data_IF_332117908545
#
_entry.id   IF_332117908545
#
_cell.length_a   1.000
_cell.length_b   1.000
_cell.length_c   1.000
_cell.angle_alpha   90.00
_cell.angle_beta   90.00
_cell.angle_gamma   90.00
#
_symmetry.space_group_name_H-M   'P 1'
#
loop_
_entity.id
_entity.type
_entity.pdbx_description
1 polymer ?
#
# COMPACT_ATOMS: atom_id res chain seq x y z
N UNK A 1 6.75 52.86 -49.90
CA UNK A 1 6.30 51.75 -50.42
C UNK A 1 6.83 50.28 -50.43
N UNK A 2 5.91 49.13 -50.29
CA UNK A 2 5.98 47.94 -49.29
C UNK A 2 6.90 46.80 -50.40
N UNK A 3 8.09 46.42 -49.90
CA UNK A 3 8.03 45.05 -50.29
C UNK A 3 8.60 44.43 -49.34
N UNK A 4 8.07 42.95 -49.00
CA UNK A 4 8.29 41.96 -47.97
C UNK A 4 8.69 40.79 -49.08
N UNK A 5 10.27 39.68 -48.64
CA UNK A 5 10.13 39.07 -48.94
C UNK A 5 11.49 37.95 -48.71
N UNK A 6 11.90 37.31 -47.65
CA UNK A 6 12.33 36.10 -48.04
C UNK A 6 12.32 34.98 -47.03
N UNK A 7 11.68 34.12 -47.25
CA UNK A 7 11.61 32.80 -46.40
C UNK A 7 12.20 32.26 -45.57
N UNK A 8 12.17 32.16 -44.35
CA UNK A 8 12.77 31.16 -43.60
C UNK A 8 12.19 29.86 -43.62
N UNK A 9 13.37 28.93 -44.28
CA UNK A 9 13.50 27.49 -43.84
C UNK A 9 14.04 26.81 -43.42
N UNK A 10 13.80 26.52 -42.12
CA UNK A 10 14.58 24.89 -41.53
C UNK A 10 13.47 24.92 -40.60
N UNK A 11 12.95 23.49 -40.82
CA UNK A 11 12.28 22.53 -39.74
C UNK A 11 13.45 21.51 -39.41
N UNK A 12 13.70 21.56 -37.80
CA UNK A 12 14.40 20.63 -36.94
C UNK A 12 13.54 20.03 -35.78
N UNK A 13 12.97 18.93 -35.76
CA UNK A 13 11.86 17.79 -34.88
C UNK A 13 13.19 17.97 -33.68
N UNK A 14 12.18 17.47 -32.58
CA UNK A 14 12.44 16.88 -31.51
C UNK A 14 13.89 16.54 -31.14
N UNK A 15 14.53 16.62 -30.04
CA UNK A 15 14.77 15.84 -28.96
C UNK A 15 14.49 15.61 -27.32
N UNK A 16 13.52 15.13 -26.96
CA UNK A 16 12.99 14.66 -25.77
C UNK A 16 13.72 13.61 -25.33
N UNK A 17 14.68 13.63 -24.69
CA UNK A 17 15.46 12.71 -23.74
C UNK A 17 16.16 13.37 -22.31
N UNK A 18 15.46 13.36 -21.39
CA UNK A 18 15.63 13.01 -19.70
C UNK A 18 16.33 11.88 -19.49
N UNK A 19 17.58 12.06 -19.92
CA UNK A 19 18.68 11.01 -19.32
C UNK A 19 18.96 11.30 -18.01
N UNK A 20 18.54 10.95 -17.01
CA UNK A 20 18.73 10.68 -15.66
C UNK A 20 19.30 9.65 -15.37
N UNK A 21 20.47 9.21 -15.58
CA UNK A 21 21.31 7.95 -15.91
C UNK A 21 22.46 8.13 -14.73
N UNK A 22 22.16 7.71 -13.33
CA UNK A 22 23.82 6.92 -12.86
C UNK A 22 24.79 8.06 -12.73
N UNK A 23 25.34 8.40 -11.81
CA UNK A 23 26.11 7.45 -10.56
C UNK A 23 26.80 8.36 -9.54
N UNK A 24 27.10 7.75 -8.69
CA UNK A 24 28.17 7.37 -7.72
C UNK A 24 28.06 7.24 -6.05
N UNK A 25 28.18 6.20 -5.81
CA UNK A 25 29.39 5.96 -4.11
C UNK A 25 28.25 6.26 -2.85
N UNK A 26 28.17 4.98 -2.77
CA UNK A 26 27.53 4.13 -0.95
C UNK A 26 26.08 3.77 -1.18
N UNK A 27 26.63 2.54 -0.96
CA UNK A 27 25.83 1.67 -0.61
C UNK A 27 25.52 2.05 0.65
N UNK A 28 24.27 2.99 1.33
CA UNK A 28 23.83 2.99 2.53
C UNK A 28 23.64 2.02 3.28
N UNK A 29 24.72 1.46 4.07
CA UNK A 29 24.55 0.20 5.17
C UNK A 29 23.53 0.88 6.09
N UNK A 30 22.40 0.29 6.07
CA UNK A 30 21.30 1.16 6.57
C UNK A 30 20.24 1.73 6.01
N UNK A 31 19.68 1.75 5.03
CA UNK A 31 18.23 2.29 5.39
C UNK A 31 17.21 1.55 5.92
N UNK A 32 17.10 2.39 6.66
CA UNK A 32 15.77 2.45 8.20
C UNK A 32 14.93 1.64 7.54
N UNK A 33 14.76 0.27 7.01
CA UNK A 33 13.52 -0.67 7.11
C UNK A 33 12.88 -0.46 8.26
N UNK A 34 10.99 -0.77 8.16
CA UNK A 34 10.67 -0.98 9.11
C UNK A 34 10.55 -2.18 9.24
N UNK A 35 10.19 -3.00 10.04
CA UNK A 35 9.35 -3.79 11.06
C UNK A 35 8.47 -4.03 11.90
N UNK A 36 7.17 -4.16 11.55
CA UNK A 36 6.05 -3.83 12.58
C UNK A 36 4.95 -4.62 13.02
N UNK A 37 4.56 -5.17 13.82
CA UNK A 37 3.63 -6.23 13.83
C UNK A 37 2.96 -5.47 15.23
N UNK A 38 1.03 -5.79 15.28
CA UNK A 38 0.68 -5.37 16.53
C UNK A 38 -0.39 -6.47 16.12
N UNK A 39 -0.74 -6.76 17.55
CA UNK A 39 -2.37 -7.05 17.94
C UNK A 39 -3.36 -6.33 17.11
N UNK A 40 -4.70 -6.63 16.91
CA UNK A 40 -5.54 -5.66 16.88
C UNK A 40 -6.91 -6.24 17.59
N UNK A 41 -7.50 -4.86 18.35
CA UNK A 41 -8.25 -4.95 18.96
C UNK A 41 -9.56 -4.88 18.80
N UNK A 42 -10.72 -6.25 18.97
CA UNK A 42 -11.85 -6.17 18.92
C UNK A 42 -13.17 -5.00 19.06
N UNK A 43 -13.82 -4.66 18.70
CA UNK A 43 -14.51 -4.04 19.09
C UNK A 43 -15.68 -4.80 19.48
N UNK A 44 -17.15 -4.09 20.27
CA UNK A 44 -17.92 -4.79 20.49
C UNK A 44 -18.79 -5.89 19.41
N UNK A 45 -18.57 -5.63 18.33
CA UNK A 45 -19.36 -5.88 16.98
C UNK A 45 -18.13 -6.78 16.49
N UNK A 46 -16.95 -6.99 16.41
CA UNK A 46 -15.89 -7.87 16.33
C UNK A 46 -16.12 -9.41 17.66
N UNK A 47 -16.52 -8.62 18.70
CA UNK A 47 -16.46 -10.03 19.95
C UNK A 47 -17.83 -10.58 19.50
N UNK A 48 -18.67 -9.56 19.29
CA UNK A 48 -19.82 -10.80 18.45
C UNK A 48 -19.74 -11.70 17.82
N UNK A 49 -18.60 -11.68 16.48
CA UNK A 49 -18.43 -12.93 16.03
C UNK A 49 -17.03 -12.99 16.23
N UNK A 50 -16.43 -13.31 16.96
CA UNK A 50 -15.41 -13.98 17.55
C UNK A 50 -14.00 -13.40 17.30
N UNK A 51 -14.05 -12.21 16.99
CA UNK A 51 -12.78 -11.81 15.96
C UNK A 51 -11.70 -11.41 16.70
N UNK A 52 -10.73 -11.42 15.64
CA UNK A 52 -9.02 -11.45 16.10
C UNK A 52 -8.12 -11.55 15.24
N UNK A 53 -7.51 -10.17 15.08
CA UNK A 53 -6.46 -10.31 14.04
C UNK A 53 -4.98 -9.86 14.10
N UNK A 54 -4.40 -9.89 13.51
CA UNK A 54 -2.98 -9.15 13.19
C UNK A 54 -2.64 -7.88 12.38
N UNK A 55 -2.44 -6.90 12.17
CA UNK A 55 -1.31 -6.04 11.16
C UNK A 55 -0.15 -6.47 11.25
N UNK A 56 0.38 -6.31 10.17
CA UNK A 56 1.93 -6.22 9.91
C UNK A 56 2.59 -5.47 8.92
N UNK A 57 3.77 -4.66 8.82
CA UNK A 57 4.26 -4.19 7.54
C UNK A 57 5.70 -4.58 7.69
N UNK A 58 6.26 -4.40 6.70
CA UNK A 58 7.92 -5.23 6.53
C UNK A 58 8.47 -4.01 5.30
N UNK A 59 9.97 -4.07 5.51
CA UNK A 59 10.58 -3.65 4.32
C UNK A 59 11.25 -4.73 3.98
N UNK A 60 12.17 -4.36 3.27
CA UNK A 60 13.11 -5.43 2.65
C UNK A 60 13.96 -4.63 1.63
N UNK A 61 15.14 -4.76 1.50
CA UNK A 61 16.18 -3.93 0.26
C UNK A 61 15.81 -5.14 -0.80
N UNK A 62 15.94 -4.88 -1.76
CA UNK A 62 16.05 -5.69 -2.94
C UNK A 62 17.32 -4.80 -4.11
N UNK A 63 17.50 -6.07 -5.05
CA UNK A 63 18.23 -5.39 -6.08
C UNK A 63 17.61 -4.32 -7.07
N UNK A 64 17.96 -3.15 -6.73
CA UNK A 64 17.39 -1.98 -7.75
C UNK A 64 15.77 -1.74 -7.22
N UNK A 65 15.80 -1.90 -6.08
CA UNK A 65 14.32 -1.40 -5.31
C UNK A 65 14.06 -1.81 -3.93
N UNK A 66 13.26 -1.16 -3.16
CA UNK A 66 12.61 -1.30 -1.69
C UNK A 66 11.09 -2.38 -1.91
N UNK A 67 11.03 -3.54 -1.62
CA UNK A 67 10.08 -3.92 -1.37
C UNK A 67 9.49 -3.56 -0.29
N UNK A 68 8.28 -3.39 -0.10
CA UNK A 68 7.13 -2.86 1.05
C UNK A 68 5.84 -3.98 0.72
N UNK A 69 5.68 -4.64 2.02
CA UNK A 69 4.63 -5.46 2.52
C UNK A 69 4.30 -4.80 3.42
N UNK A 70 2.67 -5.05 3.25
CA UNK A 70 1.52 -4.48 4.19
C UNK A 70 0.70 -5.68 4.26
N UNK A 71 0.32 -6.32 5.64
CA UNK A 71 -0.50 -7.58 5.77
C UNK A 71 -1.38 -7.05 6.93
N UNK A 72 -2.27 -7.47 6.49
CA UNK A 72 -3.94 -8.08 7.65
C UNK A 72 -4.26 -8.96 7.67
N UNK A 73 -4.03 -10.29 8.84
CA UNK A 73 -4.81 -11.12 9.22
C UNK A 73 -5.49 -11.32 9.94
N UNK A 74 -6.84 -12.48 9.89
CA UNK A 74 -7.97 -12.25 10.63
C UNK A 74 -8.68 -13.41 10.63
N UNK A 75 -9.31 -13.62 12.00
CA UNK A 75 -10.42 -14.63 12.05
C UNK A 75 -11.52 -14.39 12.44
N UNK A 76 -12.42 -14.82 12.52
CA UNK A 76 -14.19 -14.65 12.45
C UNK A 76 -15.42 -15.63 12.55
N UNK A 77 -15.90 -16.04 13.64
CA UNK A 77 -17.33 -17.35 13.87
C UNK A 77 -18.16 -16.63 12.56
N UNK A 78 -17.98 -16.29 11.23
CA UNK A 78 -18.98 -15.62 10.22
C UNK A 78 -19.02 -16.96 8.91
N UNK A 79 -20.17 -16.80 8.27
CA UNK A 79 -20.09 -17.46 7.04
C UNK A 79 -18.84 -17.18 5.92
N UNK A 80 -18.41 -18.28 5.52
CA UNK A 80 -17.70 -18.11 3.83
C UNK A 80 -18.48 -17.06 3.08
N UNK A 81 -17.46 -16.77 2.65
CA UNK A 81 -17.34 -15.21 1.61
C UNK A 81 -17.90 -14.14 2.63
N UNK A 82 -18.06 -14.15 3.78
CA UNK A 82 -18.42 -12.58 3.91
C UNK A 82 -16.93 -11.59 3.66
N UNK A 83 -16.89 -10.66 3.70
CA UNK A 83 -16.18 -9.90 3.18
C UNK A 83 -15.68 -8.63 4.57
N UNK A 84 -14.74 -8.11 4.79
CA UNK A 84 -14.19 -6.96 5.73
C UNK A 84 -13.32 -6.41 4.74
N UNK A 85 -13.90 -4.92 5.06
CA UNK A 85 -12.78 -3.67 4.62
C UNK A 85 -12.19 -3.29 5.38
N UNK A 86 -10.48 -3.13 5.07
CA UNK A 86 -9.51 -2.65 5.45
C UNK A 86 -8.99 -0.75 5.14
N UNK A 87 -8.95 -0.34 6.19
CA UNK A 87 -8.57 1.19 6.47
C UNK A 87 -6.71 1.32 6.94
N UNK A 88 -6.28 1.58 5.64
CA UNK A 88 -5.10 2.25 6.62
C UNK A 88 -4.61 3.71 6.09
N UNK A 89 -4.51 4.44 7.83
CA UNK A 89 -4.36 6.21 7.66
C UNK A 89 -6.15 6.05 7.48
N UNK A 90 -7.04 5.89 7.64
CA UNK A 90 -8.26 6.61 7.14
C UNK A 90 -8.89 6.17 5.81
N UNK A 91 -7.76 5.50 4.44
CA UNK A 91 -8.18 5.23 3.52
C UNK A 91 -8.07 3.77 2.97
N UNK A 92 -8.70 3.46 1.83
CA UNK A 92 -9.33 2.06 2.07
C UNK A 92 -7.79 1.59 1.52
N UNK A 93 -7.57 0.03 1.85
CA UNK A 93 -6.40 -0.62 1.50
C UNK A 93 -6.83 -1.85 0.81
N UNK A 94 -7.53 -2.14 1.08
CA UNK A 94 -8.45 -3.40 0.31
C UNK A 94 -9.57 -4.39 1.25
N UNK A 95 -9.60 -5.45 0.05
CA UNK A 95 -10.62 -6.19 1.34
C UNK A 95 -10.37 -7.67 1.60
N UNK A 96 -11.28 -8.19 3.26
CA UNK A 96 -10.62 -9.63 3.06
C UNK A 96 -11.73 -10.42 3.29
N UNK A 97 -11.92 -11.26 2.39
CA UNK A 97 -12.67 -12.50 2.34
C UNK A 97 -12.40 -13.66 3.20
N UNK A 98 -13.46 -14.21 3.94
CA UNK A 98 -13.57 -15.00 5.23
C UNK A 98 -13.50 -16.84 4.11
N UNK A 99 -12.13 -17.41 4.73
CA UNK A 99 -12.81 -18.76 4.40
C UNK A 99 -12.42 -19.54 5.22
N UNK A 100 -13.12 -20.68 5.56
CA UNK A 100 -12.81 -21.11 6.79
C UNK A 100 -13.07 -21.04 8.02
N UNK A 101 -13.04 -19.24 8.36
CA UNK A 101 -13.28 -18.76 9.92
C UNK A 101 -11.82 -17.79 9.50
N UNK A 102 -10.79 -17.89 8.53
CA UNK A 102 -10.06 -16.71 8.34
C UNK A 102 -9.55 -16.05 7.14
N UNK A 103 -9.08 -15.22 7.38
CA UNK A 103 -8.87 -14.39 5.80
C UNK A 103 -7.76 -13.25 6.18
N UNK A 104 -6.77 -13.22 5.16
CA UNK A 104 -5.87 -12.25 5.12
C UNK A 104 -5.96 -11.33 3.76
N UNK A 105 -5.64 -10.00 4.27
CA UNK A 105 -5.14 -9.02 2.84
C UNK A 105 -3.74 -9.39 3.00
N UNK A 106 -3.02 -8.89 1.91
CA UNK A 106 -1.62 -8.86 1.54
C UNK A 106 -1.40 -8.16 0.62
N UNK A 107 -0.44 -7.11 0.99
CA UNK A 107 -0.67 -6.19 -0.50
C UNK A 107 1.08 -5.67 -0.15
N UNK A 108 1.40 -6.04 -1.67
CA UNK A 108 3.15 -5.25 -1.78
C UNK A 108 3.34 -4.45 -3.19
N UNK A 109 4.45 -3.98 -3.11
CA UNK A 109 4.86 -3.21 -4.49
C UNK A 109 5.82 -3.91 -5.09
N UNK A 110 5.64 -5.31 -5.19
CA UNK A 110 6.57 -6.06 -6.11
C UNK A 110 6.08 -5.98 -7.59
N UNK A 111 6.78 -5.55 -8.38
CA UNK A 111 5.69 -5.28 -9.99
C UNK A 111 5.24 -6.50 -10.59
N UNK A 112 4.06 -6.51 -10.83
CA UNK A 112 3.45 -5.09 -11.34
C UNK A 112 2.64 -4.42 -10.25
N UNK A 113 2.84 -5.05 -8.75
CA UNK A 113 2.09 -4.32 -7.67
C UNK A 113 1.98 -3.09 -7.86
N UNK A 114 1.04 -2.40 -7.13
CA UNK A 114 1.20 -0.90 -6.78
C UNK A 114 0.48 -0.81 -5.33
N UNK A 115 1.39 -0.31 -4.36
CA UNK A 115 0.50 -0.39 -3.10
C UNK A 115 -0.90 0.91 -3.24
N UNK A 116 -2.21 1.23 -2.22
CA UNK A 116 -2.85 2.25 -2.34
C UNK A 116 -2.18 3.45 -1.71
N UNK A 117 -2.83 4.82 -1.92
CA UNK A 117 -2.36 5.65 -1.20
C UNK A 117 -2.47 5.86 0.70
N UNK A 118 -3.30 4.88 1.11
CA UNK A 118 -3.25 4.74 2.57
C UNK A 118 -2.01 3.59 3.30
N UNK A 119 -1.39 2.75 2.23
CA UNK A 119 -0.56 2.08 2.55
C UNK A 119 0.95 2.30 1.83
N UNK A 120 1.13 3.28 0.82
CA UNK A 120 2.11 3.29 0.38
C UNK A 120 2.56 4.99 0.92
N UNK A 121 4.13 5.07 1.70
CA UNK A 121 4.95 4.12 1.99
C UNK A 121 4.65 3.68 3.26
N UNK A 122 4.80 1.76 3.27
CA UNK A 122 4.14 1.28 4.66
C UNK A 122 4.44 1.03 5.95
N UNK A 123 5.84 2.04 6.08
CA UNK A 123 6.26 2.71 7.21
C UNK A 123 6.02 3.46 7.82
N UNK A 124 4.94 4.55 6.90
CA UNK A 124 4.29 5.01 7.35
C UNK A 124 2.85 5.02 7.88
N UNK A 125 2.39 3.81 8.40
CA UNK A 125 1.03 3.06 8.52
C UNK A 125 1.20 3.52 9.70
N UNK A 126 0.10 4.29 10.37
CA UNK A 126 0.13 4.39 12.20
C UNK A 126 -1.39 3.55 13.00
N UNK A 127 -2.55 4.19 12.37
CA UNK A 127 -3.67 3.39 12.37
C UNK A 127 -4.47 2.16 11.14
N UNK A 128 -4.85 1.29 11.56
CA UNK A 128 -5.33 0.04 11.18
C UNK A 128 -6.76 -0.31 11.38
N UNK A 129 -7.67 -0.46 10.53
CA UNK A 129 -9.35 -0.44 11.15
C UNK A 129 -9.86 -1.12 10.38
N UNK A 130 -10.20 -2.33 10.37
CA UNK A 130 -11.29 -3.89 9.63
C UNK A 130 -12.69 -3.41 9.83
N UNK A 131 -13.33 -2.83 9.10
CA UNK A 131 -14.82 -2.63 8.75
C UNK A 131 -15.70 -4.12 8.42
N UNK A 132 -16.99 -4.37 8.77
CA UNK A 132 -17.65 -4.81 7.99
C UNK A 132 -18.27 -4.27 6.81
N UNK A 133 -19.40 -4.87 6.13
CA UNK A 133 -20.02 -4.25 5.10
C UNK A 133 -21.15 -2.97 5.34
N UNK A 134 -21.80 -3.18 7.06
CA UNK A 134 -22.17 -1.65 7.22
C UNK A 134 -21.45 -0.88 7.75
N UNK A 135 -19.93 -0.63 7.58
CA UNK A 135 -19.23 -0.35 8.02
C UNK A 135 -19.01 0.33 9.93
N UNK A 136 -19.57 -0.93 10.32
CA UNK A 136 -19.15 -0.98 11.73
C UNK A 136 -17.45 -1.60 11.84
N UNK A 137 -16.97 -0.72 12.94
CA UNK A 137 -15.43 -1.35 13.02
C UNK A 137 -15.74 -2.67 13.56
N UNK A 138 -14.56 -3.55 13.61
CA UNK A 138 -14.43 -4.75 13.67
C UNK A 138 -13.45 -4.70 14.93
N UNK A 139 -12.47 -4.89 13.55
CA UNK A 139 -10.91 -4.88 14.91
C UNK A 139 -10.39 -3.56 14.48
N UNK A 140 -9.57 -3.14 15.31
CA UNK A 140 -8.65 -1.84 15.40
C UNK A 140 -7.40 -1.72 16.14
N UNK A 141 -6.10 -1.45 15.41
CA UNK A 141 -4.80 -0.86 16.23
C UNK A 141 -4.45 0.16 15.72
N UNK A 142 -2.99 0.21 16.33
CA UNK A 142 -2.17 1.44 15.82
C UNK A 142 -0.45 0.80 15.99
N UNK A 143 0.18 0.61 14.88
CA UNK A 143 1.40 0.30 15.12
C UNK A 143 2.23 1.35 16.04
#
# INVERSE_FOLDING_TARGET
MRRLTATVASLVLLLGVAHYAAAKGGVPAGAGGCAKKINLVASAAGKAIAARGTAAVRTAAKIGFVQQNFEVSMRAAVADGTTFMVFANGLPAGTITIVLGNGVLSLDNEPPNVLPAGVDPVCSIVPVVVTDGAGNTILSGSF
#
